data_IF_757393312086
#
_entry.id   IF_757393312086
#
_cell.length_a   1.000
_cell.length_b   1.000
_cell.length_c   1.000
_cell.angle_alpha   90.00
_cell.angle_beta   90.00
_cell.angle_gamma   90.00
#
_symmetry.space_group_name_H-M   'P 1'
#
loop_
_entity.id
_entity.type
_entity.pdbx_description
1 polymer ?
#
# COMPACT_ATOMS: atom_id res chain seq x y z
N UNK A 1 -28.30 -5.32 -3.26
CA UNK A 1 -27.11 -6.64 -3.05
C UNK A 1 -26.14 -5.31 -3.01
N UNK A 2 -25.65 -5.06 -2.19
CA UNK A 2 -24.23 -4.52 -2.18
C UNK A 2 -23.70 -4.52 -2.72
N UNK A 3 -23.01 -3.32 -3.58
CA UNK A 3 -21.90 -3.37 -4.56
C UNK A 3 -20.32 -3.75 -4.10
N UNK A 4 -19.32 -4.37 -4.72
CA UNK A 4 -18.32 -4.75 -4.26
C UNK A 4 -17.50 -4.29 -4.71
N UNK A 5 -16.76 -3.59 -3.84
CA UNK A 5 -15.64 -2.55 -3.61
C UNK A 5 -14.01 -3.21 -3.40
N UNK A 6 -13.60 -3.61 -4.27
CA UNK A 6 -11.95 -3.86 -4.27
C UNK A 6 -11.47 -2.64 -4.54
N UNK A 7 -10.63 -3.32 -3.62
CA UNK A 7 -9.04 -1.86 -3.29
C UNK A 7 -7.87 -2.88 -3.19
N UNK A 8 -6.70 -2.30 -3.61
CA UNK A 8 -5.77 -2.80 -4.26
C UNK A 8 -4.39 -2.37 -3.50
N UNK A 9 -4.67 -2.03 -1.48
CA UNK A 9 -3.69 -1.81 -1.22
C UNK A 9 -2.13 -2.63 -1.80
N UNK A 10 -0.77 -1.67 -1.42
CA UNK A 10 0.34 -2.17 -1.23
C UNK A 10 0.91 -1.74 0.33
N UNK A 11 1.75 -2.87 0.79
CA UNK A 11 2.00 -3.02 1.92
C UNK A 11 3.19 -2.92 2.33
N UNK A 12 4.10 -2.45 3.74
CA UNK A 12 5.40 -2.71 4.06
C UNK A 12 5.11 -2.58 5.52
N UNK A 13 5.75 -3.55 5.77
CA UNK A 13 5.74 -3.52 7.05
C UNK A 13 7.04 -3.68 7.18
N UNK A 14 7.45 -2.59 8.26
CA UNK A 14 9.00 -2.04 8.59
C UNK A 14 8.63 -1.23 9.32
N UNK A 15 10.39 -1.28 10.30
CA UNK A 15 10.42 -0.09 11.43
C UNK A 15 10.96 1.54 10.83
N UNK A 16 11.43 1.86 9.13
CA UNK A 16 11.72 2.56 8.80
C UNK A 16 10.70 2.61 7.76
N UNK A 17 9.49 3.80 7.61
CA UNK A 17 8.43 3.97 7.05
C UNK A 17 9.02 4.93 5.59
N UNK A 18 9.73 5.78 6.35
CA UNK A 18 10.68 6.83 5.45
C UNK A 18 11.51 6.26 4.31
N UNK A 19 12.18 5.17 4.51
CA UNK A 19 12.78 4.63 3.53
C UNK A 19 12.00 4.02 2.48
N UNK A 20 11.24 2.78 3.17
CA UNK A 20 10.07 2.76 2.20
C UNK A 20 9.27 3.24 1.12
N UNK A 21 8.75 4.58 1.67
CA UNK A 21 8.36 5.53 1.39
C UNK A 21 9.43 6.09 -0.19
N UNK A 22 10.64 6.26 0.37
CA UNK A 22 11.27 7.06 -0.45
C UNK A 22 11.43 5.94 -1.72
N UNK A 23 12.00 4.48 -1.56
CA UNK A 23 12.23 3.60 -2.56
C UNK A 23 10.82 3.90 -3.45
N UNK A 24 9.55 3.67 -3.68
CA UNK A 24 8.38 3.64 -3.31
C UNK A 24 8.69 5.05 -4.81
N UNK A 25 9.17 6.13 -4.41
CA UNK A 25 9.50 7.66 -4.94
C UNK A 25 10.14 7.21 -6.11
N UNK A 26 11.46 6.47 -6.29
CA UNK A 26 12.10 6.36 -6.45
C UNK A 26 12.08 5.15 -8.10
N UNK A 27 11.00 4.16 -7.38
CA UNK A 27 10.63 3.15 -8.39
C UNK A 27 9.65 3.83 -9.35
N UNK A 28 8.83 4.82 -9.15
CA UNK A 28 7.81 5.19 -9.84
C UNK A 28 8.06 6.42 -10.80
N UNK A 29 9.26 7.36 -10.34
CA UNK A 29 9.63 7.68 -10.76
C UNK A 29 9.38 8.17 -12.20
N UNK A 30 9.93 7.33 -12.32
CA UNK A 30 9.68 7.08 -14.57
C UNK A 30 8.37 7.28 -14.82
N UNK A 31 7.20 6.80 -13.87
CA UNK A 31 5.82 6.77 -14.84
C UNK A 31 4.93 8.44 -14.32
N UNK A 32 5.87 8.86 -13.73
CA UNK A 32 5.53 10.06 -13.14
C UNK A 32 5.25 11.34 -14.05
N UNK A 33 5.74 10.96 -15.14
CA UNK A 33 6.08 11.84 -16.63
C UNK A 33 4.78 11.31 -17.73
N UNK A 34 3.94 10.07 -17.31
CA UNK A 34 2.88 10.35 -18.01
C UNK A 34 1.87 10.82 -17.65
N UNK A 35 0.82 11.48 -18.52
CA UNK A 35 -0.63 12.33 -18.49
C UNK A 35 -1.21 11.82 -17.51
N UNK A 36 -1.61 10.72 -18.12
CA UNK A 36 -2.64 9.59 -17.97
C UNK A 36 -2.21 9.16 -16.11
N UNK A 37 -1.18 9.18 -15.83
CA UNK A 37 -0.86 8.73 -14.42
C UNK A 37 -0.90 9.83 -14.07
N UNK A 38 -0.31 11.18 -14.11
CA UNK A 38 -0.21 12.30 -13.38
C UNK A 38 -1.75 12.73 -13.25
N UNK A 39 -2.50 12.59 -13.71
CA UNK A 39 -4.00 12.68 -14.06
C UNK A 39 -4.85 11.86 -12.83
N UNK A 40 -3.79 10.74 -12.68
CA UNK A 40 -4.71 9.71 -11.45
C UNK A 40 -4.45 10.35 -10.35
N UNK A 41 -2.57 10.94 -10.11
CA UNK A 41 -2.24 10.98 -8.90
C UNK A 41 -3.05 12.10 -8.28
N UNK A 42 -3.47 12.84 -9.60
CA UNK A 42 -4.30 14.62 -9.16
C UNK A 42 -5.78 14.17 -8.51
N UNK A 43 -6.49 13.38 -8.98
CA UNK A 43 -7.73 12.92 -8.69
C UNK A 43 -7.33 12.03 -6.60
N UNK A 44 -6.51 11.44 -6.89
CA UNK A 44 -5.74 10.81 -5.34
C UNK A 44 -5.67 12.00 -4.76
N UNK A 45 -4.82 12.47 -5.13
CA UNK A 45 -4.44 14.37 -4.05
C UNK A 45 -3.14 14.03 -3.49
N UNK A 46 -2.39 13.10 -3.99
CA UNK A 46 -1.21 12.37 -3.92
C UNK A 46 -0.04 13.27 -5.15
N UNK A 47 1.53 13.09 -4.88
CA UNK A 47 2.15 13.79 -5.74
C UNK A 47 3.00 12.47 -6.28
N UNK A 48 2.85 11.15 -5.34
CA UNK A 48 3.68 9.88 -6.22
C UNK A 48 2.89 8.33 -5.51
N UNK A 49 2.54 7.28 -6.25
CA UNK A 49 1.63 6.36 -6.09
C UNK A 49 2.17 5.92 -4.49
N UNK A 50 3.84 6.56 -4.24
CA UNK A 50 4.54 5.72 -2.88
C UNK A 50 3.63 6.66 -1.58
N UNK A 51 3.00 7.80 -1.72
CA UNK A 51 2.32 8.12 -0.81
C UNK A 51 1.09 7.20 -0.26
N UNK A 52 0.81 6.80 -1.06
CA UNK A 52 -0.62 5.70 -0.83
C UNK A 52 -0.20 3.84 -0.22
N UNK A 53 0.98 3.85 -0.16
CA UNK A 53 1.95 3.10 0.38
C UNK A 53 1.23 2.51 1.55
N UNK A 54 0.73 1.29 1.95
CA UNK A 54 0.58 1.20 3.47
C UNK A 54 1.84 1.04 4.32
N UNK A 55 2.23 1.46 5.41
CA UNK A 55 3.66 1.42 5.32
C UNK A 55 3.74 1.56 7.22
N UNK A 56 4.67 0.87 7.86
CA UNK A 56 4.66 1.50 9.18
C UNK A 56 4.93 -0.44 9.68
N UNK A 57 5.02 -0.03 11.63
CA UNK A 57 4.85 -1.71 12.04
C UNK A 57 3.44 -2.21 11.85
N UNK A 58 3.40 -3.44 12.43
CA UNK A 58 2.18 -4.51 11.98
C UNK A 58 0.77 -3.91 12.52
N UNK A 59 1.32 -2.70 13.25
CA UNK A 59 0.18 -1.98 13.86
C UNK A 59 -0.08 -0.84 13.02
N UNK A 60 0.57 -0.69 12.43
CA UNK A 60 0.31 0.12 11.39
C UNK A 60 -0.49 0.20 10.00
N UNK A 61 0.10 -1.03 9.92
CA UNK A 61 -0.41 -1.63 8.69
C UNK A 61 -1.80 -2.01 9.04
N UNK A 62 -2.03 -2.77 9.95
CA UNK A 62 -3.71 -2.88 10.22
C UNK A 62 -4.29 -2.14 10.32
N UNK A 63 -3.69 -1.18 10.79
CA UNK A 63 -4.67 0.29 10.91
C UNK A 63 -5.11 0.72 9.60
N UNK A 64 -4.39 0.93 8.38
CA UNK A 64 -4.42 1.30 7.33
C UNK A 64 -5.13 0.72 6.48
N UNK A 65 -4.91 -0.93 6.30
CA UNK A 65 -6.12 -2.12 6.25
C UNK A 65 -7.20 -1.69 6.58
N UNK A 66 -7.80 -1.66 7.67
CA UNK A 66 -8.85 -1.60 8.35
C UNK A 66 -9.52 0.09 7.68
N UNK A 67 -8.68 0.97 7.69
CA UNK A 67 -9.29 2.11 7.20
C UNK A 67 -10.19 1.58 5.53
N UNK A 68 -9.29 1.26 4.62
CA UNK A 68 -9.99 1.03 3.48
C UNK A 68 -11.47 -0.04 3.62
N UNK A 69 -11.07 -1.00 4.85
CA UNK A 69 -12.98 -1.18 5.02
C UNK A 69 -13.96 -0.28 6.04
N UNK A 70 -13.21 0.41 6.58
CA UNK A 70 -14.18 1.60 6.39
C UNK A 70 -14.73 2.40 6.19
N UNK A 71 -13.62 3.08 4.81
CA UNK A 71 -14.49 3.80 3.44
C UNK A 71 -15.17 2.69 2.90
N UNK A 72 -15.39 1.77 2.94
CA UNK A 72 -16.59 1.05 2.27
C UNK A 72 -15.88 -0.33 1.17
N UNK A 73 -14.47 -0.49 1.48
CA UNK A 73 -13.85 -1.58 0.78
C UNK A 73 -14.86 -3.51 1.05
N UNK A 74 -14.76 -3.71 0.17
CA UNK A 74 -15.76 -5.24 0.76
C UNK A 74 -14.49 -6.03 0.44
N UNK A 75 -13.03 -5.93 -0.56
CA UNK A 75 -12.49 -7.23 -0.66
C UNK A 75 -11.34 -6.30 -0.74
N UNK A 76 -10.08 -6.80 0.18
CA UNK A 76 -8.92 -5.99 -0.40
C UNK A 76 -8.00 -7.78 -0.90
N UNK A 77 -7.03 -6.78 -2.26
CA UNK A 77 -6.19 -7.35 -2.57
C UNK A 77 -5.11 -7.03 -2.22
N UNK A 78 -4.44 -7.34 -1.67
CA UNK A 78 -2.88 -6.75 -0.88
C UNK A 78 -1.66 -7.22 -1.66
N UNK A 79 -0.86 -6.27 -1.96
CA UNK A 79 0.46 -6.60 -2.71
C UNK A 79 1.32 -6.37 -1.27
N UNK A 80 2.78 -7.05 -1.67
CA UNK A 80 3.77 -6.30 -0.72
C UNK A 80 5.02 -5.80 -1.54
N UNK A 81 5.52 -4.76 -0.84
CA UNK A 81 6.34 -3.72 -1.42
C UNK A 81 7.29 -4.64 -1.34
N UNK A 82 8.45 -4.50 -2.61
CA UNK A 82 9.93 -5.10 -2.42
C UNK A 82 11.08 -4.22 -2.32
N UNK A 83 10.78 -3.35 -1.42
CA UNK A 83 12.06 -2.91 -0.76
C UNK A 83 13.35 -3.30 -0.51
N UNK A 84 12.70 -4.50 0.26
CA UNK A 84 14.44 -5.11 0.54
C UNK A 84 13.50 -6.20 0.60
N UNK A 85 14.76 -7.45 0.92
CA UNK A 85 13.87 -8.67 1.39
C UNK A 85 12.91 -9.14 2.40
N UNK A 86 13.85 -8.23 3.85
CA UNK A 86 13.82 -8.37 4.78
C UNK A 86 12.21 -7.93 5.21
N UNK A 87 12.15 -7.05 4.76
CA UNK A 87 10.66 -6.16 4.49
C UNK A 87 9.71 -6.61 3.71
N UNK A 88 10.20 -6.93 2.97
CA UNK A 88 9.31 -8.55 1.99
C UNK A 88 8.92 -9.86 2.89
N UNK A 89 9.64 -10.13 3.26
CA UNK A 89 9.17 -11.44 3.94
C UNK A 89 8.45 -11.51 5.26
N UNK A 90 9.07 -9.80 6.25
CA UNK A 90 8.18 -9.95 7.06
C UNK A 90 6.86 -9.02 6.52
N UNK A 91 6.40 -8.82 5.58
CA UNK A 91 4.84 -8.47 5.23
C UNK A 91 4.67 -9.63 4.70
N UNK A 92 4.68 -10.44 4.36
CA UNK A 92 4.02 -11.92 3.76
C UNK A 92 4.04 -12.15 5.05
N UNK A 93 5.00 -12.41 6.24
CA UNK A 93 4.17 -13.00 7.60
C UNK A 93 3.22 -12.22 8.27
N UNK A 94 3.18 -11.06 8.20
CA UNK A 94 1.84 -10.39 8.67
C UNK A 94 0.86 -10.56 8.14
N UNK A 95 0.70 -10.74 6.64
CA UNK A 95 -0.51 -10.98 5.74
C UNK A 95 -0.82 -12.46 6.19
N UNK A 96 -0.13 -13.81 6.10
CA UNK A 96 -0.25 -15.11 6.56
C UNK A 96 -0.84 -15.30 7.69
N UNK A 97 -0.41 -14.47 8.73
CA UNK A 97 -0.71 -14.60 10.15
C UNK A 97 -2.23 -13.91 10.06
N UNK A 98 -2.67 -12.73 9.57
CA UNK A 98 -4.11 -11.86 9.81
C UNK A 98 -4.85 -12.74 8.61
N UNK A 99 -4.15 -14.01 7.67
CA UNK A 99 -5.65 -14.70 6.97
C UNK A 99 -5.88 -15.48 8.06
N UNK A 100 -4.80 -16.23 9.06
CA UNK A 100 -5.55 -17.55 10.26
C UNK A 100 -5.98 -16.35 11.20
N UNK A 101 -6.22 -15.69 11.41
CA UNK A 101 -6.61 -15.15 12.55
C UNK A 101 -7.61 -14.62 12.71
#
# INVERSE_FOLDING_TARGET
>A
PQPRVKAFPIVAVTDDPVAAHAFGVEQSAIYRELPAYRAMLDREGVDSPADLLVRGTEDDVLAGLQRYVAAGATELRVAVSNVDPATEQRSRSFLADLLRG
#
